data_IF_670300234363
#
_entry.id   IF_670300234363
#
_cell.length_a   1.000
_cell.length_b   1.000
_cell.length_c   1.000
_cell.angle_alpha   90.00
_cell.angle_beta   90.00
_cell.angle_gamma   90.00
#
_symmetry.space_group_name_H-M   'P 1'
#
loop_
_entity.id
_entity.type
_entity.pdbx_description
1 polymer ?
#
# COMPACT_ATOMS: atom_id res chain seq x y z
N UNK A 1 15.53 3.84 1.06
CA UNK A 1 13.92 4.48 0.60
C UNK A 1 13.19 4.31 1.92
N UNK A 2 12.47 5.38 2.19
CA UNK A 2 11.58 5.74 3.00
C UNK A 2 10.05 5.52 3.50
N UNK A 3 9.86 5.64 1.50
CA UNK A 3 8.75 5.53 1.31
C UNK A 3 7.72 6.40 2.02
N UNK A 4 7.67 7.80 1.83
CA UNK A 4 6.56 8.67 2.58
C UNK A 4 6.70 8.41 4.35
N UNK A 5 7.81 7.19 4.62
CA UNK A 5 7.08 7.71 6.20
C UNK A 5 7.37 5.99 6.85
N UNK A 6 6.85 4.92 5.70
CA UNK A 6 6.57 3.60 5.93
C UNK A 6 7.32 2.81 6.44
N UNK A 7 8.95 2.96 5.55
CA UNK A 7 9.81 2.35 6.70
C UNK A 7 9.84 2.21 8.06
N UNK A 8 10.02 3.28 8.61
CA UNK A 8 9.99 3.93 9.89
C UNK A 8 8.86 3.73 10.57
N UNK A 9 7.92 3.86 10.43
CA UNK A 9 6.57 3.37 11.12
C UNK A 9 6.38 1.97 11.24
N UNK A 10 6.95 1.40 10.26
CA UNK A 10 7.12 -0.43 9.88
C UNK A 10 8.19 -1.03 11.16
N UNK A 11 9.32 -0.02 10.95
CA UNK A 11 10.26 -0.61 12.35
C UNK A 11 9.42 -0.27 13.49
N UNK A 12 8.75 0.95 13.98
CA UNK A 12 8.05 1.14 15.38
C UNK A 12 7.16 0.73 15.25
N UNK A 13 6.23 -0.46 14.72
CA UNK A 13 5.10 -0.98 14.72
C UNK A 13 5.84 -2.50 15.05
N UNK A 14 7.04 -3.11 14.56
CA UNK A 14 7.27 -4.34 15.30
C UNK A 14 8.52 -4.12 16.49
N UNK A 15 8.88 -3.01 16.71
CA UNK A 15 9.23 -2.67 18.24
C UNK A 15 8.20 -2.82 19.26
N UNK A 16 7.08 -2.42 18.79
CA UNK A 16 5.83 -2.57 20.20
C UNK A 16 5.22 -3.84 19.69
N UNK A 17 5.47 -4.95 19.05
CA UNK A 17 5.33 -6.12 19.01
C UNK A 17 3.94 -6.64 18.07
N UNK A 18 3.50 -5.43 17.10
CA UNK A 18 2.15 -5.77 16.78
C UNK A 18 2.29 -5.33 15.26
N UNK A 19 1.84 -5.38 13.50
CA UNK A 19 1.88 -4.15 12.73
C UNK A 19 0.37 -5.02 11.95
N UNK A 20 0.24 -3.73 11.44
CA UNK A 20 -1.33 -3.83 10.91
C UNK A 20 -1.09 -4.76 9.08
N UNK A 21 -0.65 -5.59 9.23
CA UNK A 21 -0.84 -6.44 7.70
C UNK A 21 -1.62 -6.00 6.96
N UNK A 22 -2.89 -6.37 7.25
CA UNK A 22 -4.22 -5.75 5.71
C UNK A 22 -4.43 -4.43 6.34
N UNK A 23 -4.20 -3.41 5.33
CA UNK A 23 -4.34 -2.00 5.68
C UNK A 23 -5.49 -1.27 5.58
N UNK A 24 -6.61 -2.09 4.96
CA UNK A 24 -7.89 -2.33 4.92
C UNK A 24 -8.62 -3.08 6.00
N UNK A 25 -8.28 -3.47 6.43
CA UNK A 25 -8.45 -4.55 8.08
C UNK A 25 -8.46 -3.69 9.48
N UNK A 26 -9.01 -3.90 10.55
CA UNK A 26 -8.89 -2.51 11.75
C UNK A 26 -8.12 -3.80 12.07
N UNK A 27 -7.32 -4.60 12.13
CA UNK A 27 -6.43 -5.75 13.14
C UNK A 27 -5.16 -5.82 12.84
N UNK A 28 -4.20 -5.48 13.77
CA UNK A 28 -2.95 -6.07 13.70
C UNK A 28 -2.37 -6.95 14.52
N UNK A 29 -2.08 -7.75 13.20
CA UNK A 29 -0.97 -9.23 13.57
C UNK A 29 0.33 -8.74 14.63
N UNK A 30 -0.14 -9.74 15.80
CA UNK A 30 1.00 -9.85 16.54
C UNK A 30 2.47 -10.72 16.15
N UNK A 31 3.15 -9.78 16.51
CA UNK A 31 4.51 -10.34 16.00
C UNK A 31 5.55 -10.53 17.75
N UNK A 32 7.14 -10.29 17.60
CA UNK A 32 7.83 -10.39 18.98
C UNK A 32 8.19 -9.05 18.64
N UNK A 33 8.54 -8.39 19.83
CA UNK A 33 8.49 -7.10 20.25
C UNK A 33 10.37 -7.10 19.89
N UNK A 34 11.17 -6.01 19.75
CA UNK A 34 12.05 -5.83 19.25
C UNK A 34 13.28 -5.37 20.05
N UNK A 35 12.21 -4.70 21.07
CA UNK A 35 12.94 -3.56 22.59
C UNK A 35 12.29 -4.54 23.47
N UNK A 36 12.90 -4.40 25.22
CA UNK A 36 12.81 -4.50 26.28
C UNK A 36 11.36 -3.84 27.01
N UNK A 37 11.09 -2.43 26.41
CA UNK A 37 10.01 -1.65 26.80
C UNK A 37 9.69 -0.36 25.84
N UNK A 38 8.19 0.05 26.07
CA UNK A 38 8.11 0.96 24.60
C UNK A 38 7.21 2.07 25.07
N UNK A 39 6.87 3.00 25.33
CA UNK A 39 6.36 3.71 25.74
C UNK A 39 5.62 4.83 24.41
N UNK A 40 4.33 5.00 23.90
CA UNK A 40 4.21 5.49 22.95
C UNK A 40 2.63 6.29 22.90
N UNK A 41 2.75 7.69 22.87
CA UNK A 41 1.63 8.83 23.44
C UNK A 41 1.17 9.35 22.07
N UNK A 42 0.32 8.68 21.68
CA UNK A 42 -0.86 8.78 20.70
C UNK A 42 -1.45 10.27 20.76
N UNK A 43 -1.73 10.89 19.42
CA UNK A 43 -1.99 11.92 18.84
C UNK A 43 -3.30 12.40 20.01
N UNK A 44 -3.88 11.36 20.18
CA UNK A 44 -5.77 11.68 21.49
C UNK A 44 -5.28 11.67 22.38
N UNK A 45 -3.52 11.96 23.02
CA UNK A 45 -3.54 11.87 24.20
C UNK A 45 -3.35 10.29 24.98
N UNK A 46 -3.87 9.34 24.51
CA UNK A 46 -3.96 8.31 24.89
C UNK A 46 -2.16 7.48 25.02
N UNK A 47 -2.23 6.23 25.85
CA UNK A 47 -1.15 5.94 25.72
C UNK A 47 -0.80 4.30 25.82
N UNK A 48 0.01 3.76 24.65
CA UNK A 48 0.87 2.27 24.68
C UNK A 48 1.61 2.11 25.33
N UNK A 49 1.74 0.86 26.31
CA UNK A 49 2.68 1.02 27.47
C UNK A 49 2.91 -0.59 26.69
N UNK A 50 3.97 -1.22 26.64
CA UNK A 50 4.58 -2.35 25.97
C UNK A 50 5.79 -3.00 27.02
N UNK A 51 5.50 -3.94 27.62
CA UNK A 51 7.14 -4.80 27.80
C UNK A 51 7.17 -6.18 28.15
N UNK A 52 8.47 -6.41 27.85
CA UNK A 52 8.94 -7.86 26.80
C UNK A 52 9.80 -8.37 28.17
N UNK A 53 9.12 -9.26 29.23
CA UNK A 53 9.33 -9.91 30.08
C UNK A 53 10.24 -11.07 29.12
N UNK A 54 11.54 -11.04 29.90
CA UNK A 54 12.92 -12.52 29.46
C UNK A 54 13.33 -12.03 28.09
N UNK A 55 13.10 -10.32 27.34
CA UNK A 55 13.48 -9.98 26.23
C UNK A 55 14.78 -10.12 26.39
N UNK A 56 15.68 -10.66 24.93
CA UNK A 56 16.70 -10.58 24.55
C UNK A 56 17.01 -11.13 22.99
N UNK A 57 17.88 -10.99 22.39
CA UNK A 57 18.38 -11.69 20.92
C UNK A 57 18.34 -12.48 20.84
N UNK A 58 18.32 -14.03 22.12
CA UNK A 58 17.76 -15.42 21.75
C UNK A 58 16.27 -15.57 21.87
N UNK A 59 15.64 -14.72 22.35
CA UNK A 59 14.27 -15.01 22.92
C UNK A 59 13.10 -14.45 22.03
N UNK A 60 13.16 -15.08 20.84
CA UNK A 60 12.35 -14.18 20.07
C UNK A 60 10.93 -14.65 19.59
N UNK A 61 10.43 -15.72 20.32
CA UNK A 61 9.43 -16.27 20.75
C UNK A 61 8.44 -15.66 21.52
N UNK A 62 6.92 -15.57 20.98
CA UNK A 62 6.05 -14.88 22.48
C UNK A 62 5.83 -16.16 22.68
N UNK A 63 5.94 -16.59 24.01
CA UNK A 63 5.21 -17.55 25.00
C UNK A 63 4.08 -17.36 25.26
N UNK A 64 3.68 -16.03 26.19
CA UNK A 64 2.10 -15.69 26.06
C UNK A 64 2.31 -14.46 26.04
N UNK A 65 1.09 -13.75 26.19
CA UNK A 65 0.92 -12.37 25.69
C UNK A 65 -0.69 -11.96 26.78
N UNK A 66 -0.12 -10.80 27.51
CA UNK A 66 -1.12 -10.18 28.18
C UNK A 66 -1.28 -8.44 27.95
N UNK A 67 -3.23 -8.55 28.13
CA UNK A 67 -3.58 -7.13 27.27
C UNK A 67 -4.42 -6.72 28.55
N UNK A 68 -3.83 -5.50 28.80
CA UNK A 68 -4.89 -4.79 30.19
C UNK A 68 -4.65 -5.94 31.59
N UNK A 69 -3.53 -6.86 31.43
CA UNK A 69 -3.52 -7.38 32.76
C UNK A 69 -3.92 -9.02 32.50
N UNK A 70 -4.63 -8.95 31.70
CA UNK A 70 -5.16 -10.35 31.69
C UNK A 70 -4.82 -11.32 30.15
N UNK A 71 -4.70 -12.12 30.62
CA UNK A 71 -4.15 -13.02 29.32
C UNK A 71 -4.73 -13.05 27.84
N UNK A 72 -4.32 -12.96 26.67
CA UNK A 72 -4.53 -13.05 25.57
C UNK A 72 -4.33 -14.38 25.02
N UNK A 73 -4.94 -14.69 24.45
CA UNK A 73 -4.27 -16.11 23.43
C UNK A 73 -5.50 -16.03 22.07
N UNK A 74 -4.66 -14.58 21.48
CA UNK A 74 -5.13 -14.05 19.54
C UNK A 74 -3.82 -13.88 19.14
N UNK A 75 -3.75 -14.50 18.23
CA UNK A 75 -2.35 -13.41 16.89
C UNK A 75 -2.70 -12.45 16.61
N UNK A 76 -3.77 -11.66 17.20
CA UNK A 76 -3.69 -10.24 16.58
C UNK A 76 -4.55 -9.14 17.66
N UNK A 77 -4.26 -7.88 17.10
CA UNK A 77 -5.23 -7.31 18.11
C UNK A 77 -6.19 -6.25 17.31
N UNK A 78 -7.44 -6.05 17.43
CA UNK A 78 -8.07 -5.03 16.71
C UNK A 78 -7.99 -3.26 17.29
N UNK A 79 -8.33 -2.55 16.22
CA UNK A 79 -8.19 -1.32 16.74
C UNK A 79 -8.71 -0.69 18.07
N UNK A 80 -9.94 -1.29 18.22
CA UNK A 80 -10.72 -1.21 19.08
C UNK A 80 -9.93 -1.14 20.54
N UNK A 81 -8.96 -2.28 20.66
CA UNK A 81 -8.20 -2.73 21.74
C UNK A 81 -7.22 -1.96 22.33
N UNK A 82 -6.38 -0.73 21.13
CA UNK A 82 -5.41 0.18 21.57
C UNK A 82 -5.75 1.63 21.14
N UNK A 83 -6.71 1.96 20.48
CA UNK A 83 -7.27 3.13 20.30
C UNK A 83 -7.62 4.38 21.78
N UNK A 84 -8.08 3.64 22.95
CA UNK A 84 -7.75 4.22 23.47
C UNK A 84 -7.09 3.80 24.48
N UNK A 85 -5.85 3.69 24.67
CA UNK A 85 -4.39 2.98 25.31
C UNK A 85 -4.82 1.59 25.64
N UNK A 86 -3.14 0.99 25.41
CA UNK A 86 -3.39 -0.34 26.23
C UNK A 86 -1.95 -0.76 26.57
N UNK A 87 -1.98 -1.18 27.46
CA UNK A 87 -0.70 -2.25 28.37
C UNK A 87 -0.65 -3.64 27.78
N UNK A 88 0.49 -3.56 27.16
CA UNK A 88 1.31 -4.74 27.04
C UNK A 88 2.21 -5.71 27.74
N UNK A 89 2.10 -6.72 28.08
CA UNK A 89 3.26 -7.40 28.39
C UNK A 89 3.11 -9.18 27.64
N UNK A 90 4.32 -8.82 26.91
CA UNK A 90 5.48 -10.16 26.16
C UNK A 90 5.36 -10.80 27.08
N UNK A 91 5.87 -12.48 27.39
CA UNK A 91 6.60 -13.34 27.92
C UNK A 91 7.39 -13.64 27.13
N UNK A 92 8.37 -13.31 26.65
CA UNK A 92 9.53 -14.16 25.22
C UNK A 92 10.30 -15.43 26.15
N UNK A 93 10.58 -15.83 24.64
CA UNK A 93 10.59 -17.60 24.73
C UNK A 93 11.90 -17.48 23.69
N UNK A 94 13.02 -18.30 23.56
CA UNK A 94 13.62 -19.03 22.83
C UNK A 94 13.15 -20.12 22.56
N UNK A 95 11.79 -20.68 22.61
CA UNK A 95 11.62 -21.89 21.99
C UNK A 95 9.80 -21.34 21.64
N UNK A 96 9.47 -21.83 20.80
CA UNK A 96 8.48 -21.83 20.29
C UNK A 96 7.21 -22.18 21.21
N UNK A 97 6.22 -21.31 21.37
CA UNK A 97 4.68 -22.12 21.89
C UNK A 97 3.60 -22.62 20.79
N UNK A 98 3.79 -24.00 20.81
CA UNK A 98 2.55 -24.50 19.49
C UNK A 98 1.12 -24.10 20.42
N UNK A 99 0.81 -23.90 21.30
CA UNK A 99 -0.37 -24.25 21.49
C UNK A 99 -0.92 -23.17 21.94
N UNK A 100 -0.21 -21.47 21.62
CA UNK A 100 -1.11 -20.39 21.59
C UNK A 100 -1.53 -19.93 20.46
N UNK A 101 -2.58 -19.31 20.24
CA UNK A 101 -3.18 -18.93 19.13
C UNK A 101 -3.75 -19.74 18.03
N UNK A 102 -4.11 -20.76 18.28
CA UNK A 102 -4.62 -22.14 17.64
C UNK A 102 -6.23 -22.50 17.26
N UNK A 103 -7.13 -21.79 18.06
CA UNK A 103 -8.06 -21.97 17.42
C UNK A 103 -8.87 -20.99 16.50
N UNK A 104 -9.39 -21.43 15.76
CA UNK A 104 -10.10 -20.36 14.46
C UNK A 104 -10.04 -19.09 14.82
N UNK A 105 -11.03 -18.85 16.79
CA UNK A 105 -11.32 -17.32 16.84
C UNK A 105 -9.78 -16.69 17.21
N UNK A 106 -8.77 -17.55 17.31
CA UNK A 106 -7.40 -16.79 17.60
C UNK A 106 -6.49 -15.83 16.53
N UNK A 107 -6.39 -17.45 15.28
CA UNK A 107 -6.13 -16.93 14.55
C UNK A 107 -6.78 -15.72 13.62
N UNK A 108 -5.63 -14.58 13.49
CA UNK A 108 -6.18 -13.62 12.29
C UNK A 108 -7.13 -14.20 11.59
N UNK A 109 -8.15 -13.23 10.82
CA UNK A 109 -9.13 -13.79 9.32
C UNK A 109 -8.19 -13.75 8.31
N UNK A 110 -8.34 -14.64 8.01
CA UNK A 110 -7.55 -14.98 6.24
C UNK A 110 -8.88 -15.22 4.94
N UNK A 111 -8.20 -14.62 4.16
CA UNK A 111 -9.16 -15.25 2.73
C UNK A 111 -9.07 -16.59 2.25
N UNK A 112 -8.00 -17.39 2.62
CA UNK A 112 -7.27 -18.20 2.46
C UNK A 112 -7.31 -19.63 3.53
N UNK A 113 -7.82 -19.26 4.53
CA UNK A 113 -8.47 -19.64 5.67
C UNK A 113 -9.38 -20.88 5.09
N UNK A 114 -9.72 -22.59 5.21
CA UNK A 114 -10.21 -23.67 5.08
C UNK A 114 -11.70 -23.27 6.00
N UNK A 115 -12.53 -23.42 5.15
CA UNK A 115 -14.26 -23.34 5.63
C UNK A 115 -14.51 -22.30 5.60
N UNK A 116 -13.90 -21.11 6.14
CA UNK A 116 -13.76 -19.57 5.80
C UNK A 116 -13.83 -18.59 4.43
N UNK A 117 -13.64 -19.83 3.41
CA UNK A 117 -13.14 -19.01 1.53
C UNK A 117 -14.66 -18.53 1.36
N UNK A 118 -14.84 -16.89 1.48
CA UNK A 118 -15.56 -16.84 0.29
C UNK A 118 -15.52 -17.81 -0.51
N UNK A 119 -16.84 -17.96 -1.10
CA UNK A 119 -17.08 -19.02 -1.93
C UNK A 119 -17.12 -18.12 -3.29
N UNK A 120 -15.49 -18.08 -3.50
CA UNK A 120 -15.06 -17.35 -5.29
C UNK A 120 -15.36 -19.00 -5.49
N UNK A 121 -16.37 -19.28 -6.32
CA UNK A 121 -16.39 -20.35 -7.52
C UNK A 121 -15.86 -19.57 -8.56
N UNK A 122 -15.00 -18.94 -8.53
CA UNK A 122 -14.06 -18.88 -9.98
C UNK A 122 -14.16 -20.44 -9.79
N UNK A 123 -14.48 -20.54 -11.50
CA UNK A 123 -14.50 -21.72 -12.09
C UNK A 123 -13.49 -21.67 -12.49
N UNK A 124 -12.41 -22.44 -11.77
CA UNK A 124 -10.76 -23.50 -12.46
C UNK A 124 -11.16 -23.95 -12.93
N UNK A 125 -11.91 -24.25 -13.96
CA UNK A 125 -11.29 -25.08 -15.24
C UNK A 125 -10.05 -25.00 -15.87
N UNK A 126 -9.57 -26.05 -15.76
CA UNK A 126 -7.79 -26.29 -16.16
C UNK A 126 -6.90 -25.30 -16.67
N UNK A 127 -6.06 -24.60 -15.61
CA UNK A 127 -5.84 -23.08 -16.21
C UNK A 127 -4.75 -22.65 -15.72
N UNK A 128 -4.65 -21.87 -17.24
CA UNK A 128 -2.87 -21.38 -17.05
C UNK A 128 -2.95 -20.38 -15.40
N UNK A 129 -2.89 -20.68 -14.68
CA UNK A 129 -1.91 -19.42 -13.54
C UNK A 129 -1.63 -18.46 -13.89
N UNK A 130 -1.93 -17.12 -13.52
CA UNK A 130 -1.04 -15.98 -13.24
C UNK A 130 0.43 -16.23 -12.61
N UNK A 131 0.91 -15.96 -14.07
CA UNK A 131 2.64 -16.39 -13.37
C UNK A 131 3.33 -15.03 -12.82
N UNK A 132 4.67 -15.57 -11.82
CA UNK A 132 5.15 -13.64 -11.42
C UNK A 132 6.75 -14.28 -12.12
N UNK A 133 7.02 -12.83 -13.42
CA UNK A 133 6.10 -11.76 -12.92
C UNK A 133 4.95 -12.02 -13.66
N UNK A 134 3.67 -11.28 -13.31
CA UNK A 134 2.53 -11.02 -13.92
C UNK A 134 2.46 -10.89 -15.69
N UNK A 135 3.30 -9.93 -15.82
CA UNK A 135 3.79 -9.45 -17.30
C UNK A 135 5.52 -9.04 -17.57
N UNK A 136 6.03 -9.15 -18.60
CA UNK A 136 7.22 -8.99 -19.10
C UNK A 136 7.47 -6.97 -18.92
N UNK A 137 8.98 -6.92 -18.57
CA UNK A 137 9.24 -5.37 -17.79
C UNK A 137 9.77 -5.22 -16.96
N UNK A 138 10.28 -4.27 -17.01
CA UNK A 138 10.64 -3.83 -15.45
C UNK A 138 9.55 -2.38 -15.35
N UNK A 139 9.24 -2.22 -14.06
CA UNK A 139 8.17 -1.79 -13.76
C UNK A 139 7.82 -1.20 -12.41
N UNK A 140 7.41 -0.35 -11.45
CA UNK A 140 7.71 0.37 -10.21
C UNK A 140 5.66 0.75 -9.85
N UNK A 141 5.44 1.44 -9.10
CA UNK A 141 4.37 1.81 -8.19
C UNK A 141 2.86 1.61 -9.53
N UNK A 142 2.92 0.40 -9.26
CA UNK A 142 1.46 -0.46 -10.18
C UNK A 142 0.36 0.10 -9.47
N UNK A 143 -0.74 1.19 -9.86
CA UNK A 143 -1.86 1.59 -9.55
C UNK A 143 -2.76 0.87 -10.60
N UNK A 144 -3.53 -0.36 -9.33
CA UNK A 144 -4.52 -1.49 -9.99
C UNK A 144 -5.86 -0.66 -9.94
N UNK A 145 -6.73 -1.26 -10.57
CA UNK A 145 -8.01 -0.03 -10.65
C UNK A 145 -9.04 -1.12 -11.71
N UNK A 146 -10.70 -0.80 -12.12
CA UNK A 146 -11.40 -1.97 -12.02
C UNK A 146 -12.18 -0.59 -13.29
N UNK A 147 -12.38 -0.58 -14.49
CA UNK A 147 -13.00 -0.30 -15.04
C UNK A 147 -13.92 -1.28 -16.00
N UNK A 148 -15.31 -1.04 -16.03
CA UNK A 148 -16.60 -1.77 -16.44
C UNK A 148 -15.82 -3.79 -16.10
N UNK A 149 -15.61 -4.02 -17.03
CA UNK A 149 -15.90 -5.74 -16.68
C UNK A 149 -14.00 -5.69 -16.44
N UNK A 150 -13.19 -4.80 -16.70
CA UNK A 150 -11.79 -5.27 -16.80
C UNK A 150 -11.20 -4.68 -15.86
N UNK A 151 -9.87 -5.49 -15.31
CA UNK A 151 -8.36 -4.98 -14.08
C UNK A 151 -7.88 -4.26 -14.97
N UNK A 152 -7.32 -3.24 -14.74
CA UNK A 152 -6.03 -2.24 -15.37
C UNK A 152 -4.93 -2.58 -14.09
N UNK A 153 -3.77 -1.89 -14.63
CA UNK A 153 -2.60 -1.84 -13.71
C UNK A 153 -1.87 -0.75 -14.64
N UNK A 154 -1.62 0.21 -13.86
CA UNK A 154 -0.73 1.47 -14.95
C UNK A 154 0.67 1.55 -13.95
N UNK A 155 1.51 1.73 -14.32
CA UNK A 155 3.20 1.17 -13.56
C UNK A 155 3.20 2.46 -14.36
N UNK A 156 4.78 2.88 -13.41
CA UNK A 156 5.79 3.36 -13.53
C UNK A 156 6.54 2.44 -14.51
N UNK A 157 7.24 3.38 -15.88
CA UNK A 157 8.23 2.81 -16.82
C UNK A 157 9.33 3.00 -15.95
N UNK A 158 10.38 1.82 -15.25
CA UNK A 158 11.29 2.02 -14.76
C UNK A 158 12.44 1.78 -15.69
N UNK A 159 12.94 2.82 -15.85
CA UNK A 159 14.24 3.04 -16.83
C UNK A 159 15.56 4.46 -15.83
N UNK A 160 17.02 4.33 -16.30
CA UNK A 160 16.97 5.92 -15.74
C UNK A 160 16.26 6.94 -16.05
N UNK A 161 16.62 8.45 -15.41
CA UNK A 161 15.33 9.82 -15.69
C UNK A 161 15.23 9.88 -16.46
N UNK A 162 15.97 10.07 -17.16
CA UNK A 162 16.20 10.79 -18.97
C UNK A 162 15.16 9.87 -19.81
N UNK A 163 14.81 8.61 -19.73
CA UNK A 163 14.25 7.63 -20.08
C UNK A 163 12.57 7.59 -19.46
N UNK A 164 12.51 8.01 -18.76
CA UNK A 164 11.22 7.81 -18.39
C UNK A 164 10.49 8.53 -18.69
N UNK A 165 9.90 8.88 -19.96
CA UNK A 165 9.19 10.01 -20.50
C UNK A 165 7.57 9.44 -20.89
N UNK A 166 7.45 8.41 -20.68
CA UNK A 166 6.29 7.53 -20.99
C UNK A 166 5.68 6.73 -19.86
N UNK A 167 4.22 6.09 -19.79
CA UNK A 167 3.38 4.94 -19.45
C UNK A 167 3.00 4.20 -19.80
N UNK A 168 3.16 2.63 -19.68
CA UNK A 168 2.42 1.60 -20.47
C UNK A 168 1.01 1.74 -19.18
N UNK A 169 0.14 0.93 -19.93
CA UNK A 169 -1.06 0.23 -19.01
C UNK A 169 -1.10 -1.11 -19.90
N UNK A 170 -1.39 -1.66 -18.55
CA UNK A 170 -2.13 -3.45 -19.15
C UNK A 170 -3.68 -3.79 -18.56
N UNK A 171 -4.10 -4.31 -19.25
CA UNK A 171 -5.90 -4.83 -19.00
C UNK A 171 -5.82 -6.48 -18.87
N UNK A 172 -6.55 -6.46 -18.30
CA UNK A 172 -7.09 -8.00 -18.09
C UNK A 172 -8.38 -8.42 -18.12
N UNK A 173 -9.23 -9.57 -18.40
CA UNK A 173 -10.65 -9.87 -17.72
C UNK A 173 -10.31 -10.99 -16.70
N UNK A 174 -9.63 -11.82 -17.09
CA UNK A 174 -9.17 -12.75 -15.87
C UNK A 174 -8.04 -12.73 -14.97
N UNK A 175 -7.20 -11.81 -14.74
CA UNK A 175 -6.00 -11.81 -14.07
C UNK A 175 -4.47 -12.79 -14.39
N UNK A 176 -5.19 -13.24 -15.40
CA UNK A 176 -4.21 -14.06 -15.82
C UNK A 176 -3.54 -13.89 -17.57
N UNK A 177 -4.47 -13.22 -18.40
CA UNK A 177 -3.96 -12.92 -19.75
C UNK A 177 -3.98 -11.64 -19.94
N UNK A 178 -2.79 -10.73 -20.21
CA UNK A 178 -2.47 -9.22 -20.04
C UNK A 178 -2.76 -9.15 -21.35
N UNK A 179 -3.32 -7.87 -21.76
CA UNK A 179 -2.97 -6.90 -22.99
C UNK A 179 -2.22 -5.98 -22.67
N UNK A 180 -1.10 -5.10 -23.33
CA UNK A 180 -0.68 -4.16 -22.91
C UNK A 180 -0.93 -3.39 -24.24
N UNK A 181 -0.82 -2.02 -23.42
CA UNK A 181 -1.29 -0.56 -24.35
C UNK A 181 -0.21 0.08 -24.08
N UNK A 182 0.57 0.27 -24.99
CA UNK A 182 2.08 1.06 -25.19
C UNK A 182 1.72 2.14 -24.94
N UNK A 183 2.35 3.15 -24.22
CA UNK A 183 2.40 5.15 -24.20
C UNK A 183 1.10 5.22 -24.06
N UNK A 184 0.32 5.20 -23.04
CA UNK A 184 -0.62 5.69 -22.57
C UNK A 184 -0.81 6.62 -22.23
N UNK A 185 0.11 7.33 -22.12
CA UNK A 185 0.81 8.93 -22.08
C UNK A 185 2.22 8.95 -22.16
N UNK A 186 2.68 10.16 -22.93
CA UNK A 186 4.26 10.53 -23.04
C UNK A 186 3.70 12.22 -23.36
N UNK A 187 5.57 12.42 -23.57
CA UNK A 187 6.06 13.49 -23.42
C UNK A 187 5.97 14.00 -24.89
N UNK A 188 5.09 13.33 -25.84
CA UNK A 188 4.11 13.90 -27.00
C UNK A 188 2.93 14.53 -26.58
N UNK A 189 2.42 14.47 -25.55
CA UNK A 189 0.89 14.56 -25.18
C UNK A 189 1.12 15.30 -24.13
N UNK A 190 2.30 15.76 -23.25
CA UNK A 190 2.50 17.13 -22.12
C UNK A 190 3.35 17.34 -22.76
N UNK A 191 3.16 18.87 -22.93
CA UNK A 191 4.27 19.90 -22.91
C UNK A 191 5.02 20.61 -22.07
N UNK A 192 5.43 20.46 -20.91
CA UNK A 192 6.25 20.56 -19.83
C UNK A 192 7.03 19.22 -19.52
N UNK A 193 6.43 17.52 -19.83
CA UNK A 193 6.89 16.34 -19.08
C UNK A 193 8.69 16.95 -20.20
N UNK A 194 9.48 16.12 -19.43
CA UNK A 194 11.09 16.04 -20.09
C UNK A 194 11.26 14.92 -19.78
N UNK A 195 11.19 14.32 -18.46
CA UNK A 195 11.72 12.58 -18.02
C UNK A 195 11.15 12.67 -16.33
N UNK A 196 11.64 11.61 -15.44
CA UNK A 196 10.67 10.83 -14.57
C UNK A 196 9.53 11.08 -14.73
N UNK A 197 8.45 10.68 -15.24
CA UNK A 197 7.47 10.51 -15.35
C UNK A 197 6.88 9.31 -14.61
N UNK A 198 6.29 9.38 -13.44
CA UNK A 198 6.43 8.39 -12.22
C UNK A 198 5.06 8.09 -11.68
N UNK A 199 4.67 7.35 -10.89
CA UNK A 199 3.36 6.90 -9.96
C UNK A 199 2.41 7.61 -10.24
N UNK A 200 1.48 7.16 -11.61
CA UNK A 200 0.31 6.81 -11.93
C UNK A 200 -0.71 6.85 -10.77
N UNK A 201 -2.00 7.91 -10.91
CA UNK A 201 -3.23 7.55 -10.09
C UNK A 201 -3.93 7.68 -10.70
N UNK A 202 -5.31 6.75 -11.47
CA UNK A 202 -6.09 6.70 -12.16
C UNK A 202 -7.21 6.58 -12.03
N UNK A 203 -8.33 7.62 -12.49
CA UNK A 203 -9.93 7.28 -11.91
C UNK A 203 -10.97 7.67 -12.86
N UNK A 204 -11.71 6.91 -12.90
CA UNK A 204 -13.16 7.66 -13.79
C UNK A 204 -14.06 8.49 -13.61
N UNK A 205 -14.35 9.67 -14.15
CA UNK A 205 -15.11 10.80 -13.81
C UNK A 205 -15.75 11.39 -14.94
N UNK A 206 -16.97 11.78 -14.82
CA UNK A 206 -18.14 12.92 -15.67
C UNK A 206 -17.34 11.61 -17.78
N UNK A 207 -17.56 10.59 -17.61
CA UNK A 207 -17.38 9.88 -18.70
C UNK A 207 -16.14 10.16 -19.65
N UNK A 208 -15.42 10.44 -18.53
CA UNK A 208 -13.44 10.57 -18.97
C UNK A 208 -12.86 9.75 -17.83
N UNK A 209 -11.55 9.54 -18.33
CA UNK A 209 -10.64 8.76 -17.29
C UNK A 209 -9.40 9.77 -17.01
N UNK A 210 -8.78 9.71 -15.75
CA UNK A 210 -7.99 10.97 -14.77
C UNK A 210 -6.89 10.26 -15.02
N UNK A 211 -5.81 10.81 -15.19
CA UNK A 211 -4.23 10.39 -14.67
C UNK A 211 -3.45 11.47 -14.19
N UNK A 212 -3.35 11.15 -12.86
CA UNK A 212 -2.79 11.62 -12.38
C UNK A 212 -0.89 11.45 -12.17
N UNK A 213 -0.11 12.20 -12.36
CA UNK A 213 1.25 11.40 -12.46
C UNK A 213 2.42 12.64 -11.87
N UNK A 214 3.59 12.53 -11.09
CA UNK A 214 4.63 12.67 -11.25
C UNK A 214 5.45 13.16 -12.05
N UNK A 215 6.17 14.07 -12.28
CA UNK A 215 7.16 14.38 -13.50
C UNK A 215 8.19 15.63 -13.34
N UNK A 216 9.75 15.58 -14.10
CA UNK A 216 10.23 16.43 -13.78
C UNK A 216 11.45 16.10 -12.69
N UNK A 217 12.31 16.90 -12.09
CA UNK A 217 12.81 16.91 -10.92
C UNK A 217 11.93 17.57 -10.04
N UNK A 218 11.33 16.56 -9.59
CA UNK A 218 10.25 17.12 -7.99
C UNK A 218 11.05 17.18 -6.93
N UNK A 219 12.08 17.03 -6.89
CA UNK A 219 12.63 17.30 -6.02
C UNK A 219 13.91 18.64 -5.11
N UNK A 220 13.73 19.35 -6.28
CA UNK A 220 13.73 20.74 -6.25
C UNK A 220 12.88 22.10 -7.33
N UNK A 221 13.01 22.71 -7.22
CA UNK A 221 12.07 23.96 -7.66
C UNK A 221 12.87 24.83 -9.30
N UNK A 222 14.01 23.60 -9.25
CA UNK A 222 14.90 24.39 -10.51
C UNK A 222 14.46 24.02 -11.89
N UNK A 223 13.39 23.27 -12.09
CA UNK A 223 13.11 22.84 -12.87
C UNK A 223 11.64 22.80 -12.91
N UNK A 224 10.34 23.34 -13.86
CA UNK A 224 8.97 22.88 -13.99
C UNK A 224 8.85 21.21 -14.06
N UNK A 225 8.18 20.79 -12.58
CA UNK A 225 7.77 19.55 -12.29
C UNK A 225 6.93 19.84 -11.21
N UNK A 226 6.89 18.56 -11.29
CA UNK A 226 5.62 18.14 -9.42
C UNK A 226 4.37 17.57 -10.24
N UNK A 227 3.18 17.21 -9.58
CA UNK A 227 2.03 17.01 -9.98
C UNK A 227 1.37 17.34 -11.31
N UNK A 228 1.07 16.51 -12.60
CA UNK A 228 0.26 16.61 -13.35
C UNK A 228 -1.08 16.11 -13.56
N UNK A 229 -1.69 16.11 -14.32
CA UNK A 229 -3.19 15.75 -14.60
C UNK A 229 -3.07 15.46 -16.37
N UNK A 230 -3.24 14.68 -16.60
CA UNK A 230 -3.66 14.53 -18.19
C UNK A 230 -5.55 13.54 -18.17
N UNK A 231 -6.02 13.90 -19.31
CA UNK A 231 -7.55 13.05 -19.52
C UNK A 231 -7.45 11.95 -20.95
N UNK A 232 -8.73 11.17 -20.62
CA UNK A 232 -8.67 10.43 -21.74
C UNK A 232 -10.09 10.19 -22.06
N UNK A 233 -10.20 10.00 -22.99
CA UNK A 233 -12.21 9.00 -23.72
C UNK A 233 -11.69 7.90 -23.11
N UNK A 234 -10.37 7.27 -22.89
CA UNK A 234 -10.27 5.36 -23.17
C UNK A 234 -9.53 5.22 -21.84
N UNK A 235 -9.60 4.30 -21.42
CA UNK A 235 -8.97 4.11 -20.24
C UNK A 235 -7.20 3.51 -21.04
N UNK A 236 -7.20 2.83 -21.84
CA UNK A 236 -5.80 2.84 -23.09
C UNK A 236 -5.30 3.64 -23.39
N UNK A 237 -5.51 5.19 -22.99
CA UNK A 237 -5.20 6.53 -23.83
C UNK A 237 -5.85 7.11 -24.87
N UNK A 238 -4.96 7.57 -25.60
CA UNK A 238 -3.58 8.30 -25.19
C UNK A 238 -4.27 9.63 -24.32
N UNK A 239 -3.71 9.54 -23.07
CA UNK A 239 -4.04 10.83 -22.05
C UNK A 239 -3.26 11.85 -22.15
N UNK A 240 -4.09 12.95 -22.53
CA UNK A 240 -3.83 14.58 -23.10
C UNK A 240 -3.44 15.62 -21.14
N UNK A 241 -2.56 16.30 -21.78
CA UNK A 241 -2.74 17.20 -21.03
C UNK A 241 -3.58 18.09 -20.61
N UNK A 242 -4.19 17.78 -19.08
CA UNK A 242 -5.46 18.83 -19.17
C UNK A 242 -5.30 19.93 -18.65
N UNK A 243 -4.36 20.61 -18.09
CA UNK A 243 -3.61 22.07 -17.79
C UNK A 243 -2.94 22.57 -18.48
N UNK A 244 -1.95 22.35 -19.05
CA UNK A 244 -0.80 22.88 -19.98
C UNK A 244 0.73 23.08 -18.90
N UNK A 245 0.38 22.80 -17.94
CA UNK A 245 1.42 22.69 -16.84
C UNK A 245 1.15 22.01 -15.71
N UNK A 246 1.89 22.05 -14.55
CA UNK A 246 1.57 20.88 -13.17
C UNK A 246 0.36 21.62 -12.83
N UNK A 247 -0.37 20.41 -11.84
CA UNK A 247 -1.60 20.90 -11.00
C UNK A 247 -0.86 21.31 -9.61
N UNK A 248 0.28 20.61 -9.08
CA UNK A 248 0.87 21.50 -8.08
C UNK A 248 2.47 21.35 -8.62
N UNK A 249 3.02 22.71 -8.38
CA UNK A 249 4.42 23.21 -9.20
C UNK A 249 5.75 23.13 -8.25
N UNK A 250 5.41 23.32 -6.99
CA UNK A 250 6.45 23.26 -6.22
C UNK A 250 6.01 22.67 -4.65
N UNK A 251 7.64 22.55 -4.43
CA UNK A 251 7.66 22.18 -2.76
C UNK A 251 6.50 22.68 -1.87
N UNK A 252 5.53 22.59 -0.97
CA UNK A 252 5.00 22.94 -0.12
C UNK A 252 5.32 22.53 1.51
N UNK A 253 5.27 23.48 2.07
CA UNK A 253 6.22 23.25 3.74
C UNK A 253 7.48 22.04 3.63
N UNK A 254 7.76 21.98 2.24
CA UNK A 254 8.84 20.84 2.81
C UNK A 254 8.58 19.32 1.94
N UNK A 255 7.50 19.34 1.70
CA UNK A 255 6.46 18.54 1.14
C UNK A 255 6.94 18.11 -0.30
N UNK A 256 7.66 16.95 -1.05
CA UNK A 256 7.51 17.04 -2.36
C UNK A 256 6.26 16.75 -3.36
N UNK A 257 6.07 17.11 -4.47
CA UNK A 257 4.91 17.18 -4.67
C UNK A 257 5.07 15.71 -5.73
N UNK A 258 4.83 14.52 -5.30
CA UNK A 258 5.17 13.37 -5.37
C UNK A 258 4.15 12.25 -5.14
N UNK A 259 3.81 11.17 -5.50
CA UNK A 259 3.27 9.82 -5.18
C UNK A 259 1.81 9.98 -4.82
N UNK A 260 1.16 10.83 -5.68
CA UNK A 260 -0.22 11.38 -5.64
C UNK A 260 -1.34 10.05 -5.53
N UNK A 261 -1.77 10.23 -4.85
CA UNK A 261 -3.27 9.48 -4.73
C UNK A 261 -4.50 10.23 -5.02
N UNK A 262 -5.13 9.68 -5.61
CA UNK A 262 -6.94 10.02 -5.77
C UNK A 262 -7.87 9.34 -5.85
N UNK A 263 -9.20 9.39 -4.78
CA UNK A 263 -10.21 8.65 -4.76
C UNK A 263 -11.64 9.38 -4.69
N UNK A 264 -12.48 8.64 -5.04
CA UNK A 264 -13.86 9.13 -4.58
C UNK A 264 -14.50 8.65 -3.57
N UNK A 265 -14.90 9.17 -2.75
CA UNK A 265 -14.93 9.06 -0.80
C UNK A 265 -17.05 8.56 -1.35
N UNK A 266 -17.30 7.87 -0.73
CA UNK A 266 -19.05 7.67 -0.20
C UNK A 266 -19.84 8.38 -0.48
N UNK A 267 -19.36 9.86 0.05
CA UNK A 267 -19.79 11.52 0.05
C UNK A 267 -19.98 11.96 -1.59
N UNK A 268 -19.35 11.39 -2.20
CA UNK A 268 -19.12 11.98 -3.85
C UNK A 268 -18.09 12.66 -4.23
N UNK A 269 -17.50 13.21 -2.81
CA UNK A 269 -16.10 13.66 -3.35
C UNK A 269 -14.93 13.22 -4.13
N UNK A 270 -14.38 14.21 -4.35
CA UNK A 270 -13.05 13.63 -4.72
C UNK A 270 -11.47 14.47 -3.91
N UNK A 271 -10.75 13.87 -3.49
CA UNK A 271 -9.63 13.62 -2.89
C UNK A 271 -8.17 13.41 -3.34
#
# INVERSE_FOLDING_TARGET
NDDCGQMPAWYMFNCIGFYPVAPSSNMYNIGSPCVEAITVRMSNGKVIEMVADNWSPKNVYVKELYVNGKKYDKSYLKYEDIRDGVKLRFVMSSKPNYKRAVSDEAVAPSLSLPGKTMKYQANFSEKKKSGNPVFKGWYADPEGVVFGDEYWIYPTYSAPYDEQTFMDAFSSKDLVNWTKHPKVISKENISWLRRALWAPAVLSANDKYYLFFGANDIQNNNEVGGIGVATSDSPAGPFKDALGKPLIDKIVHGAQPIDQFVFKDDDGQYY
#
